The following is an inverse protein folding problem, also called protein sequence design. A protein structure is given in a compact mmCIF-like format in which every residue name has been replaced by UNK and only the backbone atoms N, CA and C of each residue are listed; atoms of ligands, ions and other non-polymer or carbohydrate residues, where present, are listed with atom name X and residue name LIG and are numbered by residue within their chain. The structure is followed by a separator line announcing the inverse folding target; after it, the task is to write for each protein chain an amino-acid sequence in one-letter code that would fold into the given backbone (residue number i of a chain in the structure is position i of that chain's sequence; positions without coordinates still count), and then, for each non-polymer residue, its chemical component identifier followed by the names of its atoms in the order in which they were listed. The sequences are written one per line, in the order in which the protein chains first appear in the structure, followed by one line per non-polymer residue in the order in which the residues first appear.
data_IF_065702044675
#
_entry.id   IF_065702044675
#
_cell.length_a   1.000
_cell.length_b   1.000
_cell.length_c   1.000
_cell.angle_alpha   90.00
_cell.angle_beta   90.00
_cell.angle_gamma   90.00
#
_symmetry.space_group_name_H-M   'P 1'
#
loop_
_entity.id
_entity.type
_entity.pdbx_description
1 polymer ?
#
# COMPACT_ATOMS: atom_id res chain seq x y z
N UNK A 1 -27.19 20.53 -8.85
CA UNK A 1 -27.46 19.70 -7.51
C UNK A 1 -27.68 18.74 -7.35
N UNK A 2 -27.34 17.18 -7.23
CA UNK A 2 -28.12 16.10 -7.02
C UNK A 2 -28.30 15.80 -5.28
N UNK A 3 -29.12 15.56 -4.84
CA UNK A 3 -28.77 15.08 -2.92
C UNK A 3 -28.23 13.90 -3.29
N UNK A 4 -26.64 14.47 -2.53
CA UNK A 4 -26.28 13.19 -2.11
C UNK A 4 -26.88 12.43 -1.19
N UNK A 5 -27.18 10.97 -1.58
CA UNK A 5 -27.72 9.65 -0.41
C UNK A 5 -26.84 9.73 0.33
N UNK A 6 -26.53 10.48 2.06
CA UNK A 6 -25.66 9.80 2.95
C UNK A 6 -27.03 9.13 3.12
N UNK A 7 -26.32 7.52 3.45
CA UNK A 7 -26.61 6.80 4.15
C UNK A 7 -27.45 7.16 5.47
N UNK A 8 -28.62 6.59 5.59
CA UNK A 8 -29.80 7.02 6.92
C UNK A 8 -28.53 5.93 7.98
N UNK A 9 -28.89 6.51 9.06
CA UNK A 9 -27.90 6.29 10.39
C UNK A 9 -28.23 4.16 10.47
N UNK A 10 -29.27 3.76 10.25
CA UNK A 10 -29.54 2.13 10.68
C UNK A 10 -28.68 1.90 8.89
N UNK A 11 -28.60 2.15 7.99
CA UNK A 11 -27.55 1.46 6.79
C UNK A 11 -26.31 1.76 7.70
N UNK A 12 -25.94 2.72 8.38
CA UNK A 12 -24.40 2.94 8.44
C UNK A 12 -23.96 2.28 9.25
N UNK A 13 -25.36 1.86 10.39
CA UNK A 13 -24.80 0.89 11.33
C UNK A 13 -24.91 -0.75 10.88
N UNK A 14 -25.72 -0.57 9.64
CA UNK A 14 -25.52 -2.33 9.28
C UNK A 14 -24.11 -2.69 8.26
N UNK A 15 -23.92 -1.56 7.78
CA UNK A 15 -22.69 -1.46 6.97
C UNK A 15 -21.46 -1.81 8.08
N UNK A 16 -21.33 -0.96 9.01
CA UNK A 16 -19.96 -1.09 9.79
C UNK A 16 -20.17 -2.60 10.74
N UNK A 17 -21.67 -3.06 10.87
CA UNK A 17 -21.49 -4.47 11.45
C UNK A 17 -21.56 -5.49 10.43
N UNK A 18 -21.86 -5.27 9.31
CA UNK A 18 -21.53 -6.43 8.16
C UNK A 18 -19.54 -6.80 8.56
N UNK A 19 -19.27 -5.26 8.09
CA UNK A 19 -18.01 -5.34 7.75
C UNK A 19 -17.31 -6.46 8.87
N UNK A 20 -17.53 -5.62 10.03
CA UNK A 20 -17.01 -6.19 11.10
C UNK A 20 -16.81 -7.82 11.60
N UNK A 21 -17.66 -8.24 10.99
CA UNK A 21 -18.26 -9.56 11.14
C UNK A 21 -17.42 -10.34 9.95
N UNK A 22 -17.38 -9.74 8.92
CA UNK A 22 -16.72 -9.80 7.77
C UNK A 22 -14.80 -10.19 7.82
N UNK A 23 -14.61 -9.38 8.29
CA UNK A 23 -12.92 -8.93 8.96
C UNK A 23 -13.06 -10.31 9.74
N UNK A 24 -13.69 -10.34 11.52
CA UNK A 24 -13.53 -11.51 12.14
C UNK A 24 -13.55 -12.62 11.59
N UNK A 25 -14.41 -12.85 10.25
CA UNK A 25 -14.27 -14.44 9.39
C UNK A 25 -13.10 -14.41 9.19
N UNK A 26 -12.52 -13.91 8.05
CA UNK A 26 -11.04 -13.42 6.98
C UNK A 26 -10.24 -13.68 8.14
N UNK A 27 -9.85 -12.76 8.87
CA UNK A 27 -8.91 -12.71 9.65
C UNK A 27 -8.78 -14.15 10.98
N UNK A 28 -9.65 -14.67 11.28
CA UNK A 28 -9.90 -15.72 12.72
C UNK A 28 -10.22 -17.26 11.68
N UNK A 29 -11.01 -17.18 10.67
CA UNK A 29 -11.28 -18.02 10.08
C UNK A 29 -10.45 -19.76 9.82
N UNK A 30 -11.40 -20.92 10.27
CA UNK A 30 -13.05 -21.09 10.96
C UNK A 30 -12.90 -20.82 11.95
N UNK A 31 -14.26 -20.00 12.12
CA UNK A 31 -15.09 -18.82 12.86
C UNK A 31 -16.13 -19.10 13.49
N UNK A 32 -16.84 -19.97 14.68
CA UNK A 32 -17.96 -20.20 15.43
C UNK A 32 -19.29 -18.87 14.91
N UNK A 33 -20.10 -19.09 15.13
CA UNK A 33 -21.24 -17.77 14.54
C UNK A 33 -21.19 -17.33 15.87
N UNK A 34 -20.81 -18.42 17.25
CA UNK A 34 -20.89 -18.06 18.75
C UNK A 34 -19.46 -17.42 19.08
N UNK A 35 -18.58 -17.09 18.60
CA UNK A 35 -17.38 -16.64 18.54
C UNK A 35 -17.06 -15.03 18.10
N UNK A 36 -18.21 -15.18 16.67
CA UNK A 36 -18.29 -14.07 15.99
C UNK A 36 -19.61 -12.98 17.17
N UNK A 37 -20.57 -13.47 17.91
CA UNK A 37 -21.09 -12.68 18.35
C UNK A 37 -20.73 -12.33 19.38
N UNK A 38 -19.24 -12.74 20.29
CA UNK A 38 -18.44 -12.94 21.38
C UNK A 38 -17.74 -11.65 20.86
N UNK A 39 -17.15 -11.92 19.60
CA UNK A 39 -15.87 -11.27 18.94
C UNK A 39 -16.36 -9.42 18.61
N UNK A 40 -17.29 -9.72 17.94
CA UNK A 40 -18.25 -8.43 17.35
C UNK A 40 -19.17 -7.78 18.40
N UNK A 41 -19.14 -7.84 19.28
CA UNK A 41 -20.28 -7.45 20.50
C UNK A 41 -21.94 -7.56 20.28
N UNK A 42 -22.04 -8.22 19.42
CA UNK A 42 -23.31 -8.33 18.35
C UNK A 42 -24.56 -9.32 18.67
N UNK A 43 -25.91 -9.24 19.10
CA UNK A 43 -26.97 -9.84 19.44
C UNK A 43 -26.68 -11.31 18.39
N UNK A 44 -26.64 -12.68 18.83
CA UNK A 44 -26.78 -13.53 17.69
C UNK A 44 -27.63 -13.70 16.59
N UNK A 45 -28.93 -12.89 17.24
CA UNK A 45 -29.52 -12.69 16.02
C UNK A 45 -29.59 -11.81 14.75
N UNK A 46 -28.70 -11.15 15.26
CA UNK A 46 -28.04 -10.12 14.18
C UNK A 46 -26.72 -10.79 13.50
N UNK A 47 -26.13 -11.68 14.12
CA UNK A 47 -24.94 -12.79 13.96
C UNK A 47 -25.61 -13.22 12.60
N UNK A 48 -26.64 -14.03 13.01
CA UNK A 48 -27.45 -15.21 12.03
C UNK A 48 -28.05 -14.34 10.56
N UNK A 49 -28.72 -13.22 10.64
CA UNK A 49 -29.17 -12.89 9.95
C UNK A 49 -27.67 -12.05 8.99
N UNK A 50 -26.53 -11.60 9.39
CA UNK A 50 -25.43 -10.74 8.68
C UNK A 50 -24.63 -12.51 7.73
N UNK A 51 -24.54 -13.13 8.68
CA UNK A 51 -23.70 -14.51 8.30
C UNK A 51 -24.98 -15.08 7.22
N UNK A 52 -25.68 -15.63 7.64
CA UNK A 52 -27.03 -16.14 6.12
C UNK A 52 -26.69 -14.92 5.13
N UNK A 53 -27.46 -13.80 5.38
CA UNK A 53 -26.61 -12.76 3.39
C UNK A 53 -25.81 -13.05 3.07
N UNK A 54 -24.14 -12.77 3.76
CA UNK A 54 -23.06 -13.45 2.93
C UNK A 54 -22.84 -14.87 2.43
N UNK A 55 -23.41 -15.90 3.46
CA UNK A 55 -23.47 -17.46 2.59
C UNK A 55 -24.44 -17.20 1.23
N UNK A 56 -25.40 -16.57 1.25
CA UNK A 56 -26.47 -16.46 -0.15
C UNK A 56 -25.40 -15.47 -1.48
N UNK A 57 -24.89 -14.66 -0.92
CA UNK A 57 -24.16 -14.00 -1.46
C UNK A 57 -22.28 -14.70 -1.84
N UNK A 58 -22.26 -15.93 -1.98
CA UNK A 58 -20.87 -16.62 -1.67
C UNK A 58 -19.74 -15.60 -1.44
N UNK A 59 -19.92 -14.81 -0.41
CA UNK A 59 -18.67 -14.43 0.22
C UNK A 59 -17.96 -14.94 1.56
N UNK A 60 -19.08 -15.85 2.11
CA UNK A 60 -18.36 -17.07 3.15
C UNK A 60 -18.98 -18.16 2.33
N UNK A 61 -18.23 -19.69 3.54
CA UNK A 61 -18.57 -20.71 3.19
C UNK A 61 -18.54 -21.58 4.42
N UNK A 62 -19.34 -22.12 5.10
CA UNK A 62 -19.12 -23.27 6.05
C UNK A 62 -18.52 -24.59 5.94
N UNK A 63 -17.83 -24.37 6.75
CA UNK A 63 -16.59 -25.46 7.21
C UNK A 63 -16.87 -26.72 8.40
N UNK A 64 -16.50 -27.75 8.46
CA UNK A 64 -16.99 -28.77 9.42
C UNK A 64 -15.53 -28.51 10.04
N UNK A 65 -15.23 -28.40 11.51
CA UNK A 65 -14.17 -27.98 11.92
C UNK A 65 -14.46 -29.47 13.16
N UNK A 66 -13.21 -31.23 12.86
CA UNK A 66 -13.35 -31.56 13.77
C UNK A 66 -12.17 -31.31 14.94
N UNK A 67 -13.50 -31.26 15.65
CA UNK A 67 -12.69 -31.33 17.20
C UNK A 67 -12.45 -32.25 17.67
N UNK A 68 -10.77 -32.92 18.17
CA UNK A 68 -10.63 -33.76 18.56
C UNK A 68 -10.69 -34.13 20.00
N UNK A 69 -11.77 -35.39 19.91
CA UNK A 69 -11.99 -35.59 21.25
C UNK A 69 -13.51 -35.69 21.70
N UNK A 70 -14.23 -34.67 21.09
CA UNK A 70 -15.71 -34.55 21.24
C UNK A 70 -16.53 -35.63 20.96
N UNK A 71 -17.58 -36.25 21.55
CA UNK A 71 -18.80 -37.02 20.65
C UNK A 71 -19.88 -36.10 20.58
N UNK A 72 -19.71 -35.25 19.35
CA UNK A 72 -20.79 -34.59 19.30
C UNK A 72 -20.77 -34.19 18.15
N UNK A 73 -22.00 -33.48 17.27
CA UNK A 73 -22.25 -32.97 16.11
C UNK A 73 -20.68 -31.93 15.94
N UNK A 74 -19.89 -32.39 14.84
CA UNK A 74 -19.05 -31.51 14.14
C UNK A 74 -19.56 -29.89 14.42
N UNK A 75 -18.55 -29.17 15.14
CA UNK A 75 -18.73 -27.93 15.34
C UNK A 75 -18.76 -26.87 13.32
N UNK A 76 -19.63 -26.06 12.81
CA UNK A 76 -19.47 -25.65 11.80
C UNK A 76 -18.50 -24.17 11.70
N UNK A 77 -17.17 -23.96 11.42
CA UNK A 77 -17.28 -22.97 11.27
C UNK A 77 -16.97 -21.95 9.87
N UNK A 78 -16.96 -20.98 9.91
CA UNK A 78 -17.19 -19.28 8.92
C UNK A 78 -15.55 -19.50 8.18
N UNK A 79 -15.60 -19.87 7.13
CA UNK A 79 -14.46 -19.06 6.01
C UNK A 79 -14.99 -18.49 5.14
N UNK A 80 -13.91 -17.31 4.39
CA UNK A 80 -13.85 -16.73 3.52
C UNK A 80 -14.43 -17.86 2.19
N UNK A 81 -14.94 -17.49 1.42
CA UNK A 81 -15.32 -17.61 -0.02
C UNK A 81 -14.13 -17.77 -0.94
N UNK A 82 -13.63 -18.48 -1.44
CA UNK A 82 -12.10 -17.84 -2.35
C UNK A 82 -12.27 -18.10 -3.72
N UNK A 83 -13.54 -19.15 -4.51
CA UNK A 83 -13.81 -19.25 -5.56
C UNK A 83 -14.38 -18.46 -6.39
N UNK A 84 -15.74 -17.86 -5.88
CA UNK A 84 -16.87 -17.41 -6.25
C UNK A 84 -16.71 -16.15 -7.00
N UNK A 85 -15.69 -15.48 -6.10
CA UNK A 85 -15.41 -13.41 -6.32
C UNK A 85 -13.64 -13.42 -6.73
N UNK A 86 -13.82 -12.74 -7.39
CA UNK A 86 -12.47 -12.38 -7.91
C UNK A 86 -12.12 -10.62 -7.94
N UNK A 87 -11.32 -9.76 -7.85
CA UNK A 87 -10.77 -8.60 -7.79
C UNK A 87 -9.85 -8.24 -8.77
N UNK A 88 -10.00 -7.13 -9.66
CA UNK A 88 -8.42 -6.96 -10.19
C UNK A 88 -8.16 -5.86 -9.14
N UNK A 89 -6.48 -6.09 -8.98
CA UNK A 89 -5.59 -5.30 -8.75
C UNK A 89 -4.46 -4.27 -9.56
N UNK A 90 -4.71 -3.43 -9.99
CA UNK A 90 -3.60 -2.37 -10.75
C UNK A 90 -2.87 -1.57 -10.20
N UNK A 91 -1.77 -1.71 -10.66
CA UNK A 91 -0.35 -0.67 -10.29
C UNK A 91 -0.13 0.16 -11.47
N UNK A 92 -0.24 1.00 -11.54
CA UNK A 92 0.64 2.46 -12.18
C UNK A 92 1.57 2.56 -12.33
N UNK A 93 3.20 2.52 -12.42
CA UNK A 93 4.18 2.76 -12.49
C UNK A 93 5.06 3.52 -13.69
N UNK A 94 5.89 4.12 -13.31
CA UNK A 94 6.78 4.66 -14.22
C UNK A 94 6.64 3.58 -15.90
N UNK A 95 6.48 4.26 -16.74
CA UNK A 95 6.56 3.01 -17.97
C UNK A 95 5.80 1.97 -17.99
N UNK A 96 5.26 1.26 -16.82
CA UNK A 96 4.80 -0.15 -16.90
C UNK A 96 3.29 0.08 -15.85
N UNK A 97 2.37 -0.56 -16.58
CA UNK A 97 1.36 -1.21 -15.65
C UNK A 97 1.26 -2.93 -15.56
N UNK A 98 0.77 -2.69 -13.80
CA UNK A 98 0.68 -3.92 -13.70
C UNK A 98 -0.86 -4.71 -13.23
N UNK A 99 -1.27 -5.62 -14.15
CA UNK A 99 -2.60 -6.38 -13.65
C UNK A 99 -2.68 -7.51 -12.86
N UNK A 100 -3.53 -8.08 -11.65
CA UNK A 100 -3.38 -8.96 -11.00
C UNK A 100 -4.90 -9.44 -10.50
N UNK A 101 -5.31 -10.21 -10.94
CA UNK A 101 -6.84 -10.78 -10.36
C UNK A 101 -6.12 -11.52 -9.06
N UNK A 102 -6.83 -11.74 -7.98
CA UNK A 102 -6.95 -11.78 -7.14
C UNK A 102 -8.36 -12.34 -6.55
N UNK A 103 -8.13 -13.53 -5.70
CA UNK A 103 -9.47 -13.93 -5.03
C UNK A 103 -9.90 -13.32 -3.64
N UNK A 104 -11.09 -13.25 -2.95
CA UNK A 104 -11.34 -12.83 -1.46
C UNK A 104 -10.26 -12.78 -0.68
N UNK A 105 -9.52 -13.82 -0.65
CA UNK A 105 -8.38 -14.54 0.53
C UNK A 105 -7.25 -13.24 0.59
N UNK A 106 -6.80 -13.08 -0.59
CA UNK A 106 -6.26 -11.73 -1.32
C UNK A 106 -5.12 -12.86 -1.90
N UNK A 107 -5.39 -14.15 -3.04
CA UNK A 107 -4.37 -14.86 -2.81
C UNK A 107 -4.31 -14.28 -4.70
N UNK A 108 -3.17 -14.71 -5.13
CA UNK A 108 -2.86 -14.30 -6.64
C UNK A 108 -3.38 -15.35 -7.43
N UNK A 109 -4.63 -15.15 -8.58
CA UNK A 109 -4.54 -16.07 -9.90
C UNK A 109 -4.31 -15.91 -10.77
N UNK A 110 -3.79 -15.18 -10.98
CA UNK A 110 -3.34 -14.30 -12.46
C UNK A 110 -2.47 -12.67 -12.30
N UNK A 111 -1.06 -12.57 -12.75
CA UNK A 111 -0.56 -11.50 -12.76
C UNK A 111 0.31 -11.17 -14.21
N UNK A 112 0.07 -9.75 -14.86
CA UNK A 112 0.94 -9.79 -15.86
C UNK A 112 1.64 -8.30 -16.05
N UNK A 113 2.76 -8.00 -16.09
CA UNK A 113 3.23 -6.88 -16.22
C UNK A 113 3.22 -6.61 -18.04
N UNK A 114 2.98 -5.11 -18.41
CA UNK A 114 2.98 -4.42 -19.67
C UNK A 114 3.91 -3.30 -19.83
N UNK A 115 4.38 -3.06 -21.20
CA UNK A 115 4.22 -1.48 -21.21
C UNK A 115 3.71 -0.41 -20.83
N UNK A 116 3.58 0.82 -20.74
CA UNK A 116 2.80 1.82 -20.48
C UNK A 116 3.40 3.03 -20.90
N UNK A 117 3.38 3.00 -22.49
CA UNK A 117 3.99 4.07 -22.93
C UNK A 117 4.17 5.19 -22.37
N UNK A 118 5.40 6.31 -21.52
CA UNK A 118 5.21 7.58 -21.00
C UNK A 118 4.85 8.93 -22.14
N UNK A 119 4.87 8.81 -23.37
CA UNK A 119 4.38 9.19 -24.05
C UNK A 119 3.65 8.36 -25.72
N UNK A 120 2.74 8.99 -25.62
CA UNK A 120 2.10 8.05 -26.44
C UNK A 120 0.86 9.51 -27.44
N UNK A 121 0.47 9.15 -28.37
CA UNK A 121 -0.88 9.95 -28.82
C UNK A 121 -2.43 9.92 -28.41
N UNK A 122 -2.56 9.16 -27.96
CA UNK A 122 -3.69 8.76 -27.04
C UNK A 122 -3.42 8.94 -25.64
N UNK A 123 -4.29 9.93 -25.40
CA UNK A 123 -4.96 9.90 -23.75
C UNK A 123 -4.21 8.49 -23.18
N UNK A 124 -3.66 8.73 -21.20
CA UNK A 124 -3.28 7.58 -20.67
C UNK A 124 -4.91 6.64 -20.16
N UNK A 125 -6.07 7.57 -20.20
CA UNK A 125 -7.10 7.34 -19.10
C UNK A 125 -7.14 5.90 -20.77
N UNK A 126 -7.25 6.41 -22.28
CA UNK A 126 -7.74 5.24 -23.44
C UNK A 126 -6.95 3.82 -23.06
N UNK A 127 -5.31 4.63 -22.76
CA UNK A 127 -4.50 3.14 -22.80
C UNK A 127 -4.88 2.67 -21.71
N UNK A 128 -4.82 2.90 -20.11
CA UNK A 128 -5.02 2.74 -19.31
C UNK A 128 -6.38 1.01 -19.40
N UNK A 129 -7.66 1.73 -19.77
CA UNK A 129 -8.65 0.99 -20.14
C UNK A 129 -8.44 -0.28 -21.38
N UNK A 130 -8.04 -0.13 -22.48
CA UNK A 130 -7.05 -0.64 -23.38
C UNK A 130 -6.51 -1.93 -22.80
N UNK A 131 -5.39 -1.88 -21.90
CA UNK A 131 -5.09 -2.75 -21.08
C UNK A 131 -6.14 -3.67 -20.28
N UNK A 132 -6.95 -3.46 -19.46
CA UNK A 132 -7.76 -3.90 -18.90
C UNK A 132 -8.80 -4.73 -19.77
N UNK A 133 -9.13 -3.71 -21.07
CA UNK A 133 -9.92 -4.91 -21.54
C UNK A 133 -9.18 -5.97 -22.34
N UNK A 134 -7.99 -5.56 -22.92
CA UNK A 134 -7.02 -6.95 -23.09
C UNK A 134 -7.18 -8.02 -21.83
N UNK A 135 -6.64 -7.47 -20.75
CA UNK A 135 -6.36 -8.59 -19.68
C UNK A 135 -7.85 -9.22 -19.69
N UNK A 136 -8.99 -8.60 -19.58
CA UNK A 136 -10.14 -9.30 -19.24
C UNK A 136 -10.44 -10.50 -20.15
N UNK A 137 -10.26 -10.21 -21.58
CA UNK A 137 -10.10 -10.68 -23.04
C UNK A 137 -9.41 -12.13 -22.54
N UNK A 138 -8.25 -12.37 -22.40
CA UNK A 138 -7.10 -13.00 -22.45
C UNK A 138 -7.70 -13.92 -20.86
N UNK A 139 -8.06 -13.51 -19.57
CA UNK A 139 -8.42 -13.62 -19.05
C UNK A 139 -10.25 -14.70 -18.48
N UNK A 140 -10.96 -14.32 -19.28
CA UNK A 140 -12.22 -14.45 -19.63
C UNK A 140 -12.94 -15.18 -18.69
N UNK A 141 -12.45 -16.53 -18.78
CA UNK A 141 -12.56 -17.63 -17.89
C UNK A 141 -13.10 -17.81 -16.26
N UNK A 142 -12.04 -16.53 -16.27
CA UNK A 142 -11.81 -16.57 -14.14
C UNK A 142 -12.63 -15.25 -14.22
N UNK A 143 -13.18 -14.63 -14.46
CA UNK A 143 -13.53 -13.16 -14.44
C UNK A 143 -15.46 -13.07 -14.13
N UNK A 144 -15.86 -14.34 -14.56
CA UNK A 144 -17.70 -14.67 -14.23
C UNK A 144 -17.81 -13.47 -13.00
N UNK A 145 -17.61 -13.00 -12.34
CA UNK A 145 -17.86 -12.34 -10.91
C UNK A 145 -16.74 -11.58 -10.11
N UNK A 146 -16.60 -10.48 -10.76
CA UNK A 146 -15.96 -9.57 -10.57
C UNK A 146 -16.29 -8.29 -9.54
N UNK A 147 -16.06 -8.50 -8.06
CA UNK A 147 -16.29 -7.11 -7.15
C UNK A 147 -15.85 -5.97 -7.20
N UNK A 148 -15.17 -5.66 -7.55
CA UNK A 148 -13.86 -4.56 -7.69
C UNK A 148 -12.75 -4.31 -8.42
N UNK A 149 -12.12 -2.90 -8.80
CA UNK A 149 -11.17 -2.48 -9.45
C UNK A 149 -10.54 -1.75 -8.13
N UNK A 150 -9.01 -2.34 -7.81
CA UNK A 150 -8.43 -1.31 -6.89
C UNK A 150 -7.26 -0.65 -7.84
N UNK A 151 -6.81 0.67 -7.91
CA UNK A 151 -5.91 1.16 -8.45
C UNK A 151 -5.32 1.79 -7.85
N UNK A 152 -3.27 1.73 -7.81
CA UNK A 152 -2.33 2.32 -7.17
C UNK A 152 -1.65 2.78 -7.78
N UNK A 153 -1.14 4.00 -7.84
CA UNK A 153 -0.11 4.80 -8.75
C UNK A 153 0.16 5.95 -7.80
N UNK A 154 1.29 6.60 -8.40
CA UNK A 154 1.86 7.62 -7.74
C UNK A 154 1.27 9.05 -7.96
N UNK A 155 1.40 10.47 -7.75
CA UNK A 155 1.03 11.61 -8.22
C UNK A 155 -0.10 12.22 -6.67
N UNK A 156 -0.63 13.05 -7.42
CA UNK A 156 -2.09 13.73 -6.29
C UNK A 156 -3.30 13.12 -7.12
N UNK A 157 -3.94 12.67 -5.99
CA UNK A 157 -4.93 12.05 -5.94
C UNK A 157 -6.12 12.45 -5.40
N UNK A 158 -7.45 12.97 -5.75
CA UNK A 158 -8.41 13.17 -4.66
C UNK A 158 -9.10 11.53 -4.54
N UNK A 159 -8.68 10.87 -3.87
CA UNK A 159 -9.41 9.55 -3.37
C UNK A 159 -10.55 9.07 -3.34
N UNK A 160 -11.43 10.31 -2.64
CA UNK A 160 -13.14 10.36 -2.60
C UNK A 160 -14.05 10.50 -3.35
N UNK A 161 -13.41 11.36 -4.99
CA UNK A 161 -14.00 11.53 -6.24
C UNK A 161 -13.01 10.53 -7.04
N UNK A 162 -12.37 9.98 -6.98
CA UNK A 162 -11.51 9.05 -7.97
C UNK A 162 -10.88 9.81 -9.07
N UNK A 163 -9.88 11.23 -8.96
CA UNK A 163 -9.72 11.50 -9.91
C UNK A 163 -8.32 11.51 -9.32
N UNK A 164 -7.44 11.72 -10.56
CA UNK A 164 -6.16 11.68 -10.55
C UNK A 164 -5.80 13.23 -11.29
N UNK A 165 -4.96 14.10 -10.37
CA UNK A 165 -4.81 15.76 -10.90
C UNK A 165 -3.89 15.64 -11.68
N UNK A 166 -2.59 14.75 -11.00
CA UNK A 166 -0.95 14.91 -11.84
C UNK A 166 -0.64 13.30 -11.03
N UNK A 167 0.19 13.14 -12.24
CA UNK A 167 1.03 11.73 -12.33
C UNK A 167 1.95 12.37 -12.64
N UNK A 168 3.21 11.71 -11.55
CA UNK A 168 4.94 11.95 -12.88
C UNK A 168 5.34 11.01 -13.59
N UNK A 169 5.74 11.90 -14.63
CA UNK A 169 6.11 10.85 -15.73
C UNK A 169 5.54 11.22 -16.85
N UNK A 170 3.96 11.37 -16.66
CA UNK A 170 2.79 11.05 -17.43
C UNK A 170 2.07 12.46 -17.58
N UNK A 171 2.89 13.28 -18.60
CA UNK A 171 2.56 15.20 -18.90
C UNK A 171 1.09 15.39 -19.13
N UNK A 172 0.71 14.27 -19.92
CA UNK A 172 -0.73 14.82 -20.35
C UNK A 172 -1.74 14.32 -19.09
N UNK A 173 -1.75 13.92 -18.54
CA UNK A 173 -2.43 13.70 -16.58
C UNK A 173 -3.08 15.35 -16.29
N UNK A 174 -4.27 15.39 -16.40
CA UNK A 174 -4.69 16.78 -15.74
C UNK A 174 -6.57 16.55 -15.41
N UNK A 175 -6.57 16.68 -14.35
CA UNK A 175 -8.23 16.28 -13.94
C UNK A 175 -8.30 14.69 -14.31
N UNK A 176 -7.74 14.12 -14.26
CA UNK A 176 -8.36 12.73 -15.06
C UNK A 176 -9.10 12.06 -13.88
N UNK A 177 -10.80 11.84 -14.62
CA UNK A 177 -11.41 10.92 -13.89
C UNK A 177 -11.49 9.46 -14.06
N UNK A 178 -10.35 8.93 -13.42
CA UNK A 178 -10.30 7.90 -13.52
C UNK A 178 -11.33 6.64 -12.99
N UNK A 179 -11.82 7.20 -11.85
CA UNK A 179 -12.54 6.19 -10.91
C UNK A 179 -13.77 6.11 -12.02
N UNK A 180 -14.71 7.16 -11.95
CA UNK A 180 -16.12 7.70 -12.92
C UNK A 180 -15.80 6.70 -13.84
N UNK A 181 -14.97 7.08 -15.59
CA UNK A 181 -14.69 6.51 -16.57
C UNK A 181 -14.65 5.10 -16.41
N UNK A 182 -13.41 4.10 -15.37
CA UNK A 182 -13.62 3.52 -15.33
C UNK A 182 -14.84 2.23 -14.50
N UNK A 183 -15.45 2.81 -13.57
CA UNK A 183 -16.54 2.34 -13.27
C UNK A 183 -17.85 2.62 -14.34
N UNK A 184 -17.97 2.99 -14.79
CA UNK A 184 -18.81 3.60 -16.42
C UNK A 184 -18.65 2.24 -17.19
N UNK A 185 -17.28 1.66 -17.76
CA UNK A 185 -16.65 1.35 -18.27
C UNK A 185 -16.97 -0.14 -18.06
N UNK A 186 -16.64 -0.76 -16.96
CA UNK A 186 -16.79 -2.16 -16.23
C UNK A 186 -17.86 -2.28 -15.64
N UNK A 187 -19.08 -1.58 -15.17
CA UNK A 187 -20.03 -1.46 -14.39
C UNK A 187 -19.44 -2.27 -12.84
N UNK A 188 -18.10 -1.87 -12.60
CA UNK A 188 -17.64 -2.63 -11.13
C UNK A 188 -17.13 -1.16 -9.92
N UNK A 189 -17.44 -1.36 -9.13
CA UNK A 189 -16.50 -0.03 -8.31
C UNK A 189 -15.11 -0.12 -8.23
N UNK A 190 -14.76 1.24 -8.69
CA UNK A 190 -13.37 1.17 -8.16
C UNK A 190 -12.68 2.23 -7.44
N UNK A 191 -11.57 1.49 -6.96
CA UNK A 191 -10.94 2.12 -5.59
C UNK A 191 -9.66 3.08 -5.89
N UNK A 192 -9.17 4.05 -5.66
CA UNK A 192 -7.83 4.49 -6.39
C UNK A 192 -7.25 5.24 -4.84
N UNK A 193 -5.91 4.72 -4.69
CA UNK A 193 -4.88 4.76 -3.87
C UNK A 193 -3.71 5.37 -4.29
N UNK A 194 -3.03 6.55 -3.59
CA UNK A 194 -2.14 6.69 -3.44
C UNK A 194 -0.59 5.40 -3.18
N UNK A 195 0.25 4.81 -3.75
CA UNK A 195 1.09 4.11 -3.77
C UNK A 195 1.90 3.63 -2.63
N UNK A 196 2.44 4.59 -2.28
CA UNK A 196 2.91 4.71 -0.67
C UNK A 196 2.07 4.70 0.34
N UNK A 197 0.93 5.08 0.45
CA UNK A 197 -0.67 4.82 1.28
C UNK A 197 -0.98 3.75 1.30
N UNK A 198 -1.66 3.08 -0.04
CA UNK A 198 -1.81 1.92 -0.15
C UNK A 198 -0.48 0.58 0.47
N UNK A 199 0.67 1.01 0.41
CA UNK A 199 1.46 -0.10 0.67
C UNK A 199 1.83 -0.52 2.17
N UNK A 200 1.51 0.90 2.54
CA UNK A 200 1.27 1.05 4.04
C UNK A 200 0.10 0.42 4.82
N UNK A 201 -0.96 0.34 4.10
CA UNK A 201 -1.97 -0.27 4.36
C UNK A 201 -2.11 -2.17 3.95
N UNK A 202 -0.72 -2.53 3.16
CA UNK A 202 -0.84 -3.74 2.91
C UNK A 202 0.01 -4.18 3.72
N UNK A 203 1.10 -3.29 4.29
CA UNK A 203 1.81 -4.19 5.87
C UNK A 203 1.39 -4.07 6.85
N UNK A 204 0.24 -3.05 7.12
CA UNK A 204 -0.63 -3.51 8.18
C UNK A 204 -1.39 -4.33 8.25
N UNK A 205 -1.94 -4.77 7.24
CA UNK A 205 -2.96 -5.92 6.96
C UNK A 205 -1.95 -7.22 6.75
N UNK A 206 -1.18 -7.50 5.87
CA UNK A 206 -0.70 -8.73 5.32
C UNK A 206 1.15 -8.90 5.50
N UNK A 207 1.65 -7.75 6.07
CA UNK A 207 2.65 -7.51 6.26
C UNK A 207 4.07 -7.64 7.57
N UNK A 208 4.93 -6.73 7.54
CA UNK A 208 6.09 -6.33 8.49
C UNK A 208 5.04 -5.69 9.56
N UNK A 209 4.30 -4.51 9.54
CA UNK A 209 3.89 -4.23 10.40
C UNK A 209 2.11 -5.07 11.44
N UNK A 210 1.82 -5.74 10.98
CA UNK A 210 0.51 -7.03 11.03
C UNK A 210 0.37 -6.73 13.08
N UNK A 211 -0.42 -6.44 13.19
CA UNK A 211 -1.31 -6.05 14.40
C UNK A 211 -0.60 -4.44 15.21
N UNK A 212 0.59 -4.07 14.40
CA UNK A 212 0.88 -2.90 14.86
C UNK A 212 -0.64 -1.76 14.74
N UNK A 213 -0.82 -0.69 15.51
CA UNK A 213 -1.33 0.62 15.67
C UNK A 213 -0.83 1.73 15.15
N UNK A 214 0.13 2.34 15.41
CA UNK A 214 0.91 3.29 15.14
C UNK A 214 1.82 2.94 14.25
N UNK A 215 2.37 2.75 13.04
CA UNK A 215 3.28 2.88 12.28
C UNK A 215 3.47 4.11 10.97
N UNK A 216 4.78 3.91 10.71
CA UNK A 216 5.72 5.17 9.88
C UNK A 216 6.02 4.22 8.75
N UNK A 217 5.61 3.98 7.50
CA UNK A 217 6.40 3.33 6.83
C UNK A 217 6.68 4.23 5.42
N UNK A 218 8.54 4.64 5.62
CA UNK A 218 8.97 5.53 4.97
C UNK A 218 9.49 4.43 3.54
N UNK A 219 9.09 5.05 2.24
CA UNK A 219 9.41 4.63 0.76
C UNK A 219 10.77 5.46 -0.05
N UNK A 220 11.43 4.86 -0.33
CA UNK A 220 12.80 5.60 -0.76
C UNK A 220 13.07 5.06 -2.04
N UNK A 221 12.65 5.33 -3.14
CA UNK A 221 12.44 5.11 -4.60
C UNK A 221 12.94 6.15 -5.44
N UNK A 222 12.54 6.04 -6.21
CA UNK A 222 12.26 7.35 -7.57
C UNK A 222 11.86 8.59 -6.35
N UNK A 223 10.85 7.89 -6.24
CA UNK A 223 10.51 9.39 -5.31
C UNK A 223 10.15 9.22 -3.74
N UNK A 224 10.65 10.05 -2.97
CA UNK A 224 10.33 10.08 -1.06
C UNK A 224 9.68 10.33 -0.56
N UNK A 225 8.50 9.23 0.04
CA UNK A 225 7.69 9.78 0.88
C UNK A 225 7.01 8.61 1.56
N UNK A 226 6.14 8.96 2.94
CA UNK A 226 5.77 8.19 4.23
C UNK A 226 3.95 8.21 3.85
N UNK A 227 3.99 6.90 4.24
CA UNK A 227 2.18 6.48 4.66
C UNK A 227 2.18 6.13 6.41
N UNK A 228 1.66 7.11 7.23
CA UNK A 228 1.34 7.08 8.70
C UNK A 228 0.36 6.35 8.91
N UNK A 229 0.06 5.38 9.82
CA UNK A 229 -1.36 4.39 10.47
C UNK A 229 -0.95 5.29 12.21
N UNK A 230 -2.18 5.56 12.28
CA UNK A 230 -2.07 6.25 14.09
C UNK A 230 -3.70 5.79 14.07
N UNK A 231 -3.60 4.63 15.66
CA UNK A 231 -4.87 3.96 16.18
C UNK A 231 -5.18 3.20 15.20
N UNK A 232 -4.31 2.64 14.21
CA UNK A 232 -4.74 1.46 13.69
C UNK A 232 -5.63 1.98 12.07
N UNK A 233 -5.29 3.49 11.86
CA UNK A 233 -6.00 3.99 10.51
C UNK A 233 -5.14 4.54 9.71
N UNK A 234 -4.99 4.79 8.81
CA UNK A 234 -4.25 5.56 7.29
C UNK A 234 -4.50 6.77 7.80
N UNK A 235 -3.61 7.62 8.08
CA UNK A 235 -3.75 8.93 8.07
C UNK A 235 -4.05 10.11 6.99
N UNK A 236 -5.13 10.54 7.13
CA UNK A 236 -5.68 11.32 6.11
C UNK A 236 -5.26 12.76 6.06
N UNK A 237 -4.41 13.27 5.07
CA UNK A 237 -4.14 14.87 5.17
C UNK A 237 -5.23 15.44 4.02
N UNK A 238 -6.39 16.09 4.37
CA UNK A 238 -6.96 16.99 3.33
C UNK A 238 -7.58 15.40 2.29
N UNK A 239 -7.79 15.65 1.15
CA UNK A 239 -7.65 14.94 -0.34
C UNK A 239 -6.40 13.57 -0.38
N UNK A 240 -5.50 14.21 0.57
CA UNK A 240 -4.70 13.55 0.06
C UNK A 240 -4.09 12.43 1.47
N UNK A 241 -3.68 11.19 1.29
CA UNK A 241 -3.18 10.17 2.54
C UNK A 241 -1.57 10.19 2.59
N UNK A 242 -1.15 10.76 1.61
CA UNK A 242 0.44 10.91 1.67
C UNK A 242 0.91 12.03 2.91
N UNK A 243 1.85 11.38 2.95
CA UNK A 243 2.76 11.94 3.50
C UNK A 243 4.31 12.69 3.38
N UNK A 244 3.97 14.17 2.41
CA UNK A 244 5.19 14.57 1.80
C UNK A 244 6.39 14.75 2.17
N UNK A 245 7.42 13.73 2.70
CA UNK A 245 8.67 14.24 3.55
C UNK A 245 9.45 14.34 2.54
N UNK A 246 9.30 13.85 1.45
CA UNK A 246 10.52 14.05 0.49
C UNK A 246 10.54 15.18 0.04
N UNK A 247 9.24 16.16 0.26
CA UNK A 247 9.62 17.50 -0.39
C UNK A 247 9.72 18.24 0.89
N UNK A 248 10.27 17.83 2.45
CA UNK A 248 10.79 18.22 3.45
C UNK A 248 12.45 19.29 3.00
N UNK A 249 12.47 20.07 3.17
CA UNK A 249 14.17 20.79 3.16
C UNK A 249 14.87 20.33 4.39
N UNK A 250 15.99 19.64 3.59
CA UNK A 250 17.14 19.08 5.27
C UNK A 250 18.40 20.02 4.08
N UNK A 251 18.11 20.70 3.14
CA UNK A 251 19.64 21.42 2.95
C UNK A 251 18.95 22.52 2.22
N UNK A 252 19.24 23.99 2.83
CA UNK A 252 18.57 25.28 2.67
C UNK A 252 19.41 25.63 1.09
N UNK A 253 20.79 24.98 1.01
CA UNK A 253 21.61 25.44 -0.25
C UNK A 253 21.54 24.58 -0.97
N UNK A 254 20.70 23.64 -0.56
CA UNK A 254 20.79 22.16 -1.93
C UNK A 254 20.13 22.02 -3.12
N UNK A 255 20.45 21.45 -4.19
CA UNK A 255 19.74 21.26 -5.40
C UNK A 255 18.39 21.79 -5.24
N UNK A 256 18.04 22.66 -6.48
CA UNK A 256 16.15 22.79 -6.83
C UNK A 256 15.71 21.31 -6.76
N UNK A 257 14.52 21.26 -6.06
CA UNK A 257 13.59 20.55 -6.54
C UNK A 257 12.75 20.50 -7.57
N UNK A 258 12.26 19.53 -8.04
CA UNK A 258 11.04 19.61 -9.29
C UNK A 258 9.59 20.38 -8.29
N UNK A 259 9.58 19.87 -7.07
CA UNK A 259 8.24 21.38 -5.88
C UNK A 259 8.82 22.18 -6.14
N UNK A 260 9.95 23.15 -6.40
CA UNK A 260 9.71 24.46 -6.75
C UNK A 260 10.85 24.88 -5.63
N UNK A 261 11.08 23.92 -4.83
CA UNK A 261 12.00 24.22 -3.25
C UNK A 261 13.11 23.93 -3.74
N UNK A 262 13.87 24.16 -2.56
CA UNK A 262 15.34 23.93 -2.92
C UNK A 262 15.48 22.62 -1.69
N UNK A 263 16.93 22.04 -1.79
CA UNK A 263 17.18 20.69 -0.73
C UNK A 263 16.20 19.91 -0.04
N UNK A 264 15.00 19.66 -0.96
CA UNK A 264 14.33 18.54 -0.60
C UNK A 264 14.92 17.16 0.15
N UNK A 265 14.28 16.75 0.53
CA UNK A 265 15.22 15.45 1.02
C UNK A 265 14.89 14.46 -0.02
N UNK A 266 14.22 13.98 -0.92
CA UNK A 266 14.21 13.49 -1.67
C UNK A 266 15.35 13.86 -2.98
N UNK A 267 15.60 15.33 -3.46
CA UNK A 267 16.85 15.55 -3.78
C UNK A 267 18.71 14.90 -3.51
N UNK A 268 18.34 13.86 -2.24
CA UNK A 268 19.40 13.76 -1.48
C UNK A 268 18.94 12.36 -1.19
N UNK A 269 18.05 11.81 -1.24
CA UNK A 269 17.38 10.32 -0.71
C UNK A 269 16.99 9.75 -2.35
N UNK A 270 16.21 10.09 -3.39
CA UNK A 270 15.60 9.27 -4.18
C UNK A 270 16.68 8.71 -4.50
N UNK A 271 16.45 7.39 -5.64
CA UNK A 271 17.22 6.44 -6.61
C UNK A 271 18.20 7.45 -7.29
N UNK A 272 17.45 8.02 -7.91
CA UNK A 272 18.31 9.01 -9.05
C UNK A 272 19.08 9.93 -8.38
N UNK A 273 18.84 10.84 -7.05
CA UNK A 273 20.28 11.59 -6.68
C UNK A 273 21.13 10.78 -6.08
N UNK A 274 21.14 9.76 -5.47
CA UNK A 274 21.55 8.75 -4.74
C UNK A 274 22.32 8.33 -6.00
N UNK A 275 22.32 8.10 -7.28
CA UNK A 275 23.23 7.59 -8.30
C UNK A 275 23.70 8.26 -8.95
N UNK A 276 23.21 9.78 -8.91
CA UNK A 276 23.72 11.11 -9.26
C UNK A 276 25.03 11.17 -8.33
N UNK A 277 24.88 11.11 -7.14
CA UNK A 277 26.01 11.71 -6.00
C UNK A 277 27.41 10.26 -6.09
N UNK A 278 26.78 9.42 -6.35
CA UNK A 278 27.44 8.15 -6.83
C UNK A 278 28.53 8.09 -7.78
N UNK A 279 27.91 8.96 -9.17
CA UNK A 279 28.51 8.84 -10.10
C UNK A 279 29.74 10.30 -10.06
N UNK A 280 29.31 11.44 -9.30
CA UNK A 280 29.75 12.55 -9.21
C UNK A 280 31.14 11.91 -8.43
N UNK A 281 30.90 11.27 -7.10
CA UNK A 281 32.20 11.19 -5.88
C UNK A 281 33.00 10.22 -6.56
N UNK A 282 32.60 9.25 -7.49
CA UNK A 282 32.96 7.89 -8.57
C UNK A 282 34.20 8.69 -9.27
N UNK A 283 33.61 10.08 -10.06
CA UNK A 283 34.60 10.22 -10.93
C UNK A 283 36.05 10.90 -9.97
N UNK A 284 35.54 11.51 -8.95
CA UNK A 284 36.70 12.15 -7.69
C UNK A 284 37.45 11.35 -7.32
N UNK A 285 37.38 10.01 -6.99
CA UNK A 285 37.87 9.00 -6.22
C UNK A 285 38.74 7.79 -7.09
N UNK A 286 40.22 7.87 -6.92
CA UNK A 286 40.89 7.19 -7.50
C UNK A 286 40.75 5.62 -7.02
N UNK A 287 40.33 5.63 -6.08
CA UNK A 287 40.35 3.74 -5.51
C UNK A 287 38.37 3.78 -4.85
N UNK A 288 37.73 3.08 -5.67
CA UNK A 288 36.48 2.04 -5.06
C UNK A 288 36.27 1.17 -6.24
N UNK A 289 35.64 0.37 -5.95
CA UNK A 289 34.79 -1.00 -6.31
C UNK A 289 34.09 -1.05 -7.22
N UNK A 290 33.62 0.37 -7.36
CA UNK A 290 32.66 0.89 -7.97
C UNK A 290 33.08 1.27 -9.73
N UNK A 291 33.96 1.45 -9.69
CA UNK A 291 34.65 0.87 -11.18
C UNK A 291 34.92 0.19 -11.87
N UNK A 292 34.19 0.48 -13.12
CA UNK A 292 34.61 -0.74 -14.06
C UNK A 292 33.32 -1.27 -14.18
N UNK A 293 32.45 -1.09 -14.00
CA UNK A 293 31.16 -1.92 -13.39
C UNK A 293 29.81 -0.90 -13.41
N UNK A 294 28.70 -1.36 -14.15
CA UNK A 294 27.49 -0.12 -13.72
C UNK A 294 27.27 0.00 -12.53
N UNK A 295 26.88 1.48 -12.64
CA UNK A 295 26.34 2.36 -11.62
C UNK A 295 25.05 1.84 -11.07
N UNK A 296 24.49 0.98 -10.28
CA UNK A 296 22.97 0.75 -9.97
C UNK A 296 22.73 0.94 -8.16
N UNK A 297 22.01 0.83 -7.94
CA UNK A 297 21.42 0.38 -6.32
C UNK A 297 22.40 -0.67 -5.71
N UNK A 298 22.15 -2.11 -6.80
CA UNK A 298 22.97 -2.95 -6.31
C UNK A 298 23.83 -3.19 -6.25
N UNK A 299 24.64 -2.56 -7.06
CA UNK A 299 26.64 -2.80 -7.04
C UNK A 299 26.52 -1.38 -5.86
N UNK A 300 25.92 -0.53 -5.92
CA UNK A 300 26.12 0.45 -4.53
C UNK A 300 25.85 -0.45 -3.60
N UNK A 301 24.79 -0.69 -3.50
CA UNK A 301 24.98 -1.69 -1.68
C UNK A 301 25.97 -2.80 -1.75
N UNK A 302 26.36 -4.00 -2.90
CA UNK A 302 27.37 -4.68 -2.48
C UNK A 302 28.65 -4.09 -2.48
N UNK A 303 28.99 -3.19 -2.71
CA UNK A 303 30.19 -2.28 -2.60
C UNK A 303 29.78 -1.67 -1.59
N UNK A 304 29.44 -1.58 -0.98
CA UNK A 304 29.31 -1.21 0.94
C UNK A 304 29.70 -1.91 1.28
N UNK A 305 29.03 -3.00 1.63
CA UNK A 305 29.20 -4.14 2.13
C UNK A 305 30.16 -5.00 2.06
N UNK A 306 30.84 -5.09 1.37
CA UNK A 306 32.46 -5.54 0.56
C UNK A 306 33.42 -4.36 1.30
N UNK A 307 32.75 -3.17 1.98
CA UNK A 307 33.92 -2.35 2.94
C UNK A 307 34.32 -1.31 2.02
N UNK A 308 33.55 -1.09 0.71
CA UNK A 308 33.61 0.37 -0.26
C UNK A 308 33.98 1.10 0.34
N UNK A 309 34.76 2.26 0.72
CA UNK A 309 34.22 3.52 1.81
C UNK A 309 33.19 4.79 1.23
N UNK A 310 33.71 5.01 -0.11
CA UNK A 310 32.83 5.88 -1.01
C UNK A 310 31.41 5.77 -0.78
N UNK A 311 30.91 3.73 -1.15
CA UNK A 311 29.66 3.39 -1.47
C UNK A 311 29.09 3.80 0.25
N UNK A 312 30.00 2.96 1.15
CA UNK A 312 29.15 3.65 2.62
C UNK A 312 28.60 4.93 2.81
N UNK A 313 29.71 5.26 2.69
CA UNK A 313 29.69 7.26 2.97
C UNK A 313 28.24 7.48 2.55
N UNK A 314 27.96 7.34 1.59
CA UNK A 314 26.87 7.44 0.38
C UNK A 314 25.86 7.21 1.28
N UNK A 315 25.68 5.92 1.63
CA UNK A 315 24.59 5.46 2.41
C UNK A 315 24.43 5.61 3.70
N UNK A 316 25.64 5.90 4.51
CA UNK A 316 25.50 6.10 6.05
C UNK A 316 25.19 7.94 5.37
N UNK A 317 25.18 8.79 4.84
CA UNK A 317 24.96 10.21 4.32
C UNK A 317 22.94 10.10 4.13
N UNK A 318 22.66 9.14 3.44
CA UNK A 318 21.21 8.95 3.27
C UNK A 318 20.56 8.84 4.56
N UNK A 319 21.02 8.04 5.22
CA UNK A 319 20.37 7.28 6.31
C UNK A 319 20.19 8.57 7.36
N UNK A 320 21.28 9.02 7.53
CA UNK A 320 21.23 10.75 8.33
C UNK A 320 20.21 11.48 8.14
N UNK A 321 20.01 11.59 7.12
CA UNK A 321 18.76 12.75 6.67
C UNK A 321 17.28 11.94 6.70
N UNK A 322 17.50 10.69 6.26
CA UNK A 322 16.70 10.09 6.44
C UNK A 322 15.76 9.67 8.36
N UNK A 323 16.89 9.52 8.69
CA UNK A 323 16.82 9.41 9.97
C UNK A 323 16.39 11.01 11.00
N UNK A 324 17.04 11.69 10.28
CA UNK A 324 16.62 13.59 11.17
C UNK A 324 15.07 13.55 11.05
N UNK A 325 14.43 13.33 9.67
CA UNK A 325 13.20 13.67 9.37
C UNK A 325 12.16 12.89 10.10
N UNK A 326 12.78 11.47 10.03
CA UNK A 326 11.86 10.59 11.11
C UNK A 326 12.03 10.77 12.96
N UNK A 327 13.21 11.31 12.95
CA UNK A 327 13.12 11.83 14.36
C UNK A 327 12.02 12.82 15.01
N UNK A 328 11.60 14.03 13.62
CA UNK A 328 10.79 14.46 13.58
C UNK A 328 9.37 13.94 13.71
N UNK A 329 9.26 12.77 13.16
CA UNK A 329 8.19 12.23 12.51
C UNK A 329 7.36 11.14 14.18
N UNK A 330 8.70 11.10 14.79
CA UNK A 330 8.79 10.01 16.09
C UNK A 330 7.93 10.85 16.88
N UNK A 331 8.39 12.34 17.12
CA UNK A 331 7.68 13.30 17.64
C UNK A 331 6.21 13.43 17.72
N UNK A 332 5.99 13.53 17.04
CA UNK A 332 4.82 14.23 16.08
C UNK A 332 3.76 12.89 16.38
N UNK A 333 4.30 11.88 15.84
CA UNK A 333 3.61 10.26 16.20
C UNK A 333 3.19 9.26 16.77
N UNK A 334 4.44 9.39 17.46
CA UNK A 334 5.50 8.45 18.23
C UNK A 334 5.00 6.84 18.09
N UNK A 335 5.12 5.93 17.10
CA UNK A 335 5.18 4.99 16.27
C UNK A 335 5.55 3.91 16.97
N UNK A 336 4.63 2.64 17.38
CA UNK A 336 5.57 1.67 17.91
C UNK A 336 6.32 1.10 16.32
N UNK A 337 6.45 1.53 14.95
CA UNK A 337 7.63 0.73 14.26
C UNK A 337 7.37 1.60 13.22
N UNK A 338 8.87 1.29 12.46
CA UNK A 338 8.94 2.20 11.11
C UNK A 338 9.46 1.12 10.27
N UNK A 339 9.06 1.20 9.07
CA UNK A 339 9.20 0.50 7.97
C UNK A 339 9.67 1.46 6.60
N UNK A 340 10.86 0.38 6.48
CA UNK A 340 11.52 1.39 5.37
C UNK A 340 11.75 0.37 4.13
N UNK A 341 10.93 0.95 3.26
CA UNK A 341 10.72 0.08 1.33
C UNK A 341 11.47 1.06 0.73
N UNK A 342 12.59 0.25 0.64
CA UNK A 342 13.92 0.77 -0.13
C UNK A 342 14.83 -0.21 -0.82
N UNK A 343 15.13 0.01 -2.55
CA UNK A 343 16.31 -0.66 -2.70
C UNK A 343 17.41 -0.86 -2.59
N UNK A 344 17.95 0.30 -1.05
CA UNK A 344 19.23 0.30 -0.26
C UNK A 344 18.82 -0.49 1.05
N UNK A 345 17.73 -1.35 1.28
CA UNK A 345 17.55 -2.54 2.44
C UNK A 345 18.16 -3.68 1.90
N UNK A 346 18.43 -3.90 0.90
CA UNK A 346 20.18 -4.69 0.57
C UNK A 346 21.43 -4.59 1.39
N UNK A 347 21.48 -3.14 1.61
CA UNK A 347 22.93 -2.96 2.96
C UNK A 347 21.41 -2.47 4.22
N UNK A 348 20.93 -2.89 4.86
CA UNK A 348 20.31 -2.66 5.96
C UNK A 348 21.30 -2.62 7.12
N UNK A 349 22.06 -3.73 7.32
CA UNK A 349 23.10 -3.48 7.89
C UNK A 349 24.12 -2.29 8.11
N UNK A 350 24.13 -1.68 7.50
CA UNK A 350 24.45 -0.14 7.17
C UNK A 350 23.49 1.03 7.24
N UNK A 351 22.63 0.86 6.71
CA UNK A 351 21.36 1.71 6.99
C UNK A 351 20.66 1.83 7.89
N UNK A 352 20.09 0.50 8.35
CA UNK A 352 19.06 0.77 9.63
C UNK A 352 19.83 1.60 10.53
N UNK A 353 21.31 1.04 11.26
CA UNK A 353 21.86 1.38 12.17
C UNK A 353 21.82 2.79 12.31
N UNK A 354 22.21 3.94 10.80
CA UNK A 354 22.19 5.11 10.96
C UNK A 354 20.77 6.16 11.34
N UNK A 355 19.95 5.42 10.28
CA UNK A 355 18.28 5.92 10.73
C UNK A 355 17.97 5.79 12.43
N UNK A 356 18.43 4.81 13.08
CA UNK A 356 17.85 4.32 14.29
C UNK A 356 18.86 4.52 15.43
N UNK A 357 20.18 5.68 15.12
CA UNK A 357 21.04 6.25 15.67
C UNK A 357 20.65 7.69 15.48
N UNK A 358 20.41 8.48 14.89
CA UNK A 358 19.37 9.51 14.16
C UNK A 358 18.08 10.03 15.23
N UNK A 359 17.36 8.71 15.20
CA UNK A 359 16.28 8.70 15.86
C UNK A 359 16.45 9.05 17.00
N UNK A 360 17.08 8.25 17.69
CA UNK A 360 17.60 8.21 19.39
C UNK A 360 18.44 9.37 19.61
N UNK A 361 19.43 9.84 18.74
CA UNK A 361 19.71 11.46 19.32
C UNK A 361 18.70 12.22 18.85
N UNK A 362 17.65 12.83 18.26
CA UNK A 362 17.47 14.06 18.38
C UNK A 362 15.82 13.73 18.34
N UNK A 363 15.24 11.98 18.53
CA UNK A 363 14.06 12.12 19.06
C UNK A 363 13.67 12.62 20.16
N UNK A 364 12.28 12.70 20.98
CA UNK A 364 12.21 12.82 22.69
C UNK A 364 12.02 11.36 23.58
N UNK A 365 13.31 11.06 23.95
CA UNK A 365 13.74 9.90 24.16
C UNK A 365 12.68 8.92 25.16
N UNK A 366 11.44 9.17 25.86
CA UNK A 366 10.88 8.44 25.94
C UNK A 366 10.02 8.01 24.56
N UNK A 367 9.76 8.40 23.53
CA UNK A 367 9.51 7.88 22.40
C UNK A 367 10.57 6.82 21.53
N UNK A 368 11.80 7.24 21.58
CA UNK A 368 12.41 6.81 20.71
C UNK A 368 13.35 5.86 21.40
N UNK A 369 13.36 4.99 22.63
CA UNK A 369 13.58 3.73 23.04
C UNK A 369 13.77 2.29 22.62
N UNK A 370 12.20 2.51 22.14
CA UNK A 370 11.12 1.29 22.16
C UNK A 370 11.24 1.10 20.51
N UNK A 371 11.02 2.08 19.28
CA UNK A 371 11.14 1.56 18.13
C UNK A 371 12.34 0.88 17.71
N UNK A 372 11.36 0.12 16.69
CA UNK A 372 12.03 -0.98 15.75
C UNK A 372 12.03 -0.30 14.43
N UNK A 373 13.18 -0.48 13.54
CA UNK A 373 13.49 0.34 11.87
C UNK A 373 13.61 -1.14 11.06
N UNK A 374 12.85 -1.65 10.43
CA UNK A 374 12.55 -2.87 9.86
C UNK A 374 12.49 -2.55 8.25
N UNK A 375 12.87 -3.73 7.26
CA UNK A 375 12.26 -3.83 6.46
C UNK A 375 10.95 -3.72 6.23
N UNK A 376 10.03 -3.25 4.88
CA UNK A 376 9.34 -3.83 4.28
C UNK A 376 9.12 -5.15 4.15
N UNK A 377 7.78 -6.19 4.48
CA UNK A 377 7.96 -7.26 3.49
C UNK A 377 7.16 -7.24 2.07
N UNK A 378 6.56 -6.27 1.80
CA UNK A 378 5.83 -6.05 0.01
C UNK A 378 7.32 -5.27 -0.68
N UNK A 379 7.29 -5.62 -1.68
CA UNK A 379 8.15 -4.68 -2.36
C UNK A 379 7.19 -3.69 -2.96
N UNK A 380 8.11 -2.24 -3.27
CA UNK A 380 7.46 -1.56 -4.14
C UNK A 380 6.67 -1.68 -5.40
N UNK A 381 7.32 -3.60 -6.30
CA UNK A 381 6.48 -3.75 -7.14
C UNK A 381 5.56 -4.51 -7.50
N UNK A 382 5.09 -4.96 -6.24
CA UNK A 382 3.80 -6.01 -6.72
C UNK A 382 2.46 -5.20 -6.69
N UNK A 383 1.53 -6.01 -6.56
CA UNK A 383 0.12 -5.19 -6.90
C UNK A 383 -0.22 -6.17 -5.22
N UNK A 384 0.26 -6.40 -4.01
CA UNK A 384 -0.24 -6.32 -3.17
C UNK A 384 -1.34 -5.13 -2.18
N UNK A 385 -0.76 -4.18 -2.42
CA UNK A 385 -1.08 -2.49 -2.43
C UNK A 385 -3.01 -2.61 -2.71
N UNK A 386 -2.89 -2.75 -3.49
CA UNK A 386 -4.57 -2.78 -4.23
C UNK A 386 -5.11 -4.00 -3.37
N UNK A 387 -4.52 -5.19 -3.33
CA UNK A 387 -4.95 -5.92 -2.11
C UNK A 387 -5.89 -5.20 -1.02
N UNK A 388 -4.85 -4.63 -0.39
CA UNK A 388 -5.07 -3.80 0.88
C UNK A 388 -6.26 -2.94 0.72
N UNK A 389 -6.56 -2.11 -0.36
CA UNK A 389 -7.45 -1.52 -0.74
C UNK A 389 -8.85 -1.96 -0.44
N UNK A 390 -9.13 -3.32 -1.40
CA UNK A 390 -10.47 -3.96 -1.07
C UNK A 390 -10.71 -4.40 -0.26
N UNK A 391 -9.68 -5.21 0.94
CA UNK A 391 -9.51 -5.03 1.98
C UNK A 391 -10.15 -4.23 3.14
N UNK A 392 -9.66 -3.64 3.00
CA UNK A 392 -10.60 -2.21 3.48
C UNK A 392 -11.78 -2.01 3.20
N UNK A 393 -12.01 -1.61 2.09
CA UNK A 393 -13.67 -1.34 1.37
C UNK A 393 -14.47 -2.63 1.83
N UNK A 394 -13.98 -3.88 2.18
CA UNK A 394 -14.53 -4.93 2.78
C UNK A 394 -15.20 -5.01 4.15
N UNK A 395 -13.95 -4.68 4.95
CA UNK A 395 -13.67 -4.63 6.69
C UNK A 395 -14.51 -3.02 6.76
N UNK A 396 -14.56 -1.90 6.40
CA UNK A 396 -15.22 -0.54 6.81
C UNK A 396 -17.16 -0.86 6.32
N UNK A 397 -17.08 -2.33 5.14
CA UNK A 397 -18.65 -2.46 4.80
C UNK A 397 -19.21 -1.42 3.59
N UNK A 398 -18.25 -0.96 2.86
CA UNK A 398 -18.65 -0.27 1.89
C UNK A 398 -18.59 -1.06 0.67
N UNK A 399 -17.66 -1.78 0.04
CA UNK A 399 -17.79 -2.88 -0.81
C UNK A 399 -19.01 -3.94 -0.70
N UNK A 400 -19.14 -4.70 0.74
CA UNK A 400 -19.62 -5.34 1.32
C UNK A 400 -21.37 -5.49 0.92
N UNK A 401 -21.47 -4.09 1.51
CA UNK A 401 -22.89 -3.91 1.48
C UNK A 401 -23.67 -3.67 -0.24
N UNK A 402 -22.73 -3.39 -1.05
CA UNK A 402 -22.75 -3.10 -2.23
C UNK A 402 -23.00 -4.56 -3.12
N UNK A 403 -22.12 -5.84 -2.64
CA UNK A 403 -22.18 -7.13 -2.69
C UNK A 403 -23.28 -7.75 -2.27
N UNK A 404 -23.87 -7.18 -1.32
CA UNK A 404 -25.17 -8.14 -0.17
C UNK A 404 -26.23 -7.47 -1.48
N UNK A 405 -26.17 -6.54 -1.74
CA UNK A 405 -27.90 -6.17 -2.55
C UNK A 405 -28.01 -6.94 -3.47
N UNK A 406 -26.71 -6.95 -4.32
CA UNK A 406 -26.64 -7.42 -5.95
C UNK A 406 -26.39 -6.70 -7.07
#
# INVERSE_FOLDING_TARGET
MAAENQPGHIDQIKQTNAGAVYRLIDQLGPVSRIDLSRLAQLAPASITKIVREMLEAHLVQELEIKEAGNRGRPAVGLVVETEAWHYLSLRISRGEIFLALRDLSSKLVVEESQELALKDDSPLLDRIISHIDQFFIRHQKKLERLTSIAITLPGIIDTENGIVHRMPFYEDVKEMPLGEALEQHTGVPVYIQHDISAWTMAEALFGASRGARDVIQVVIDHNVGAGVITDGHLLHAGSSSLVEIGHTQVDPYGKRCYCGNHGCLETIASVDSILELAQLRLNQSMSSMLHGQPLTVDSLCQAALRGDLLAKDIITGVGAHVGRILAIMVNLFNPQKILIGSPLSKAADILFPVISDSIRQQAFPAYSQHISVESTQFSNQGTMAGAALVKDAMYNGSLLIRLLQG
#
